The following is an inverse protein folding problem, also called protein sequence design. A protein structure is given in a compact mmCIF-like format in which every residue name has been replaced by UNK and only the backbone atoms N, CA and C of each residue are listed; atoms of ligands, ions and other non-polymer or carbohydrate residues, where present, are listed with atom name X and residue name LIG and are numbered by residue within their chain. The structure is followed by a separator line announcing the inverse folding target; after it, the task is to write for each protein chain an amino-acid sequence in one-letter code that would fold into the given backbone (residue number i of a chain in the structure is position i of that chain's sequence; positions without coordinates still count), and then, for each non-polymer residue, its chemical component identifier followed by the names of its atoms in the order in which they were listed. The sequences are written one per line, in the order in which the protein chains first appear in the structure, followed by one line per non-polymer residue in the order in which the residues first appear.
data_IF_871424180651
#
_entry.id   IF_871424180651
#
_cell.length_a   1.000
_cell.length_b   1.000
_cell.length_c   1.000
_cell.angle_alpha   90.00
_cell.angle_beta   90.00
_cell.angle_gamma   90.00
#
_symmetry.space_group_name_H-M   'P 1'
#
loop_
_entity.id
_entity.type
_entity.pdbx_description
1 polymer ?
#
# COMPACT_ATOMS: atom_id res chain seq x y z
N UNK A 1 -5.88 -45.08 23.29
CA UNK A 1 -7.41 -44.29 23.75
C UNK A 1 -7.46 -42.58 23.81
N UNK A 2 -6.04 -42.05 25.43
CA UNK A 2 -6.48 -40.86 25.74
C UNK A 2 -6.16 -40.08 24.45
N UNK A 3 -4.91 -40.26 23.98
CA UNK A 3 -4.75 -38.63 22.73
C UNK A 3 -6.07 -38.84 21.82
N UNK A 4 -7.06 -40.40 21.66
CA UNK A 4 -8.29 -40.01 20.47
C UNK A 4 -8.90 -39.12 21.09
N UNK A 5 -9.26 -39.43 22.56
CA UNK A 5 -10.07 -38.48 23.21
C UNK A 5 -9.86 -37.09 23.25
N UNK A 6 -8.78 -36.12 23.50
CA UNK A 6 -8.20 -35.18 23.71
C UNK A 6 -8.95 -34.97 22.23
N UNK A 7 -8.03 -35.58 20.81
CA UNK A 7 -8.45 -34.76 20.07
C UNK A 7 -9.60 -34.24 19.79
N UNK A 8 -10.49 -35.32 19.78
CA UNK A 8 -11.76 -35.39 19.63
C UNK A 8 -12.04 -34.42 20.71
N UNK A 9 -11.96 -33.79 21.72
CA UNK A 9 -13.05 -32.51 22.68
C UNK A 9 -12.34 -31.03 22.05
N UNK A 10 -10.80 -31.52 21.83
CA UNK A 10 -10.55 -30.05 20.85
C UNK A 10 -11.41 -29.72 19.56
N UNK A 11 -11.47 -30.72 18.58
CA UNK A 11 -12.44 -30.81 17.63
C UNK A 11 -13.35 -30.11 17.96
N UNK A 12 -14.29 -30.50 19.13
CA UNK A 12 -15.89 -30.13 19.74
C UNK A 12 -15.59 -28.33 19.94
N UNK A 13 -14.83 -28.34 20.69
CA UNK A 13 -14.23 -27.17 21.22
C UNK A 13 -14.30 -25.61 19.81
N UNK A 14 -13.56 -26.33 18.68
CA UNK A 14 -13.30 -25.80 17.65
C UNK A 14 -14.97 -25.43 16.97
N UNK A 15 -15.66 -26.59 16.82
CA UNK A 15 -16.90 -26.70 16.59
C UNK A 15 -17.88 -25.85 17.70
N UNK A 16 -18.00 -25.75 18.61
CA UNK A 16 -18.61 -24.89 19.52
C UNK A 16 -17.81 -23.58 19.22
N UNK A 17 -17.12 -22.92 19.13
CA UNK A 17 -16.80 -21.74 19.37
C UNK A 17 -17.22 -21.11 18.02
N UNK A 18 -16.99 -21.99 16.74
CA UNK A 18 -17.99 -21.07 15.86
C UNK A 18 -19.08 -21.01 15.47
N UNK A 19 -20.20 -22.62 16.08
CA UNK A 19 -21.13 -21.65 16.05
C UNK A 19 -21.84 -21.10 17.09
N UNK A 20 -21.34 -20.34 18.23
CA UNK A 20 -21.21 -19.47 18.94
C UNK A 20 -21.20 -18.08 18.26
N UNK A 21 -20.52 -18.05 17.42
CA UNK A 21 -19.68 -16.70 16.24
C UNK A 21 -20.70 -17.02 15.14
N UNK A 22 -21.32 -18.15 14.76
CA UNK A 22 -22.70 -17.83 13.73
C UNK A 22 -24.07 -17.43 14.14
N UNK A 23 -24.36 -16.91 15.79
CA UNK A 23 -24.72 -16.13 16.14
C UNK A 23 -24.28 -15.70 17.58
N UNK A 24 -23.56 -14.80 16.96
CA UNK A 24 -22.33 -13.46 17.66
C UNK A 24 -23.22 -13.36 19.08
N UNK A 25 -22.19 -13.02 20.24
CA UNK A 25 -23.32 -12.23 21.16
C UNK A 25 -23.17 -10.81 21.09
N UNK A 26 -24.38 -10.10 21.11
CA UNK A 26 -24.88 -9.16 21.61
C UNK A 26 -24.18 -7.74 21.92
N UNK A 27 -23.25 -8.01 23.19
CA UNK A 27 -22.34 -7.39 23.75
C UNK A 27 -21.10 -7.54 23.17
N UNK A 28 -20.49 -6.02 22.67
CA UNK A 28 -18.82 -6.23 22.19
C UNK A 28 -17.90 -6.46 23.35
N UNK A 29 -18.33 -6.64 24.60
CA UNK A 29 -17.17 -6.80 25.33
C UNK A 29 -17.29 -8.60 24.86
N UNK A 30 -18.29 -8.99 25.47
CA UNK A 30 -18.69 -10.65 25.47
C UNK A 30 -18.09 -11.03 24.19
N UNK A 31 -17.94 -10.65 23.31
CA UNK A 31 -18.36 -10.54 21.60
C UNK A 31 -16.18 -10.92 21.19
N UNK A 32 -15.17 -9.67 22.12
CA UNK A 32 -14.06 -9.67 22.26
C UNK A 32 -13.60 -11.24 22.86
N UNK A 33 -14.27 -11.08 23.97
CA UNK A 33 -13.50 -12.64 24.68
C UNK A 33 -14.08 -13.53 23.93
N UNK A 34 -15.13 -13.97 23.43
CA UNK A 34 -15.05 -15.15 22.67
C UNK A 34 -14.37 -14.84 21.40
N UNK A 35 -13.64 -14.08 20.49
CA UNK A 35 -12.91 -13.90 19.59
C UNK A 35 -11.41 -14.31 20.16
N UNK A 36 -10.85 -13.07 21.30
CA UNK A 36 -9.92 -14.27 21.76
C UNK A 36 -9.38 -15.69 22.15
N UNK A 37 -11.33 -16.33 22.92
CA UNK A 37 -10.64 -17.97 22.52
C UNK A 37 -10.61 -18.38 21.52
N UNK A 38 -11.42 -18.13 20.28
CA UNK A 38 -11.58 -18.39 18.56
C UNK A 38 -9.94 -18.56 18.28
N UNK A 39 -9.00 -17.17 18.39
CA UNK A 39 -7.74 -17.34 18.22
C UNK A 39 -7.03 -18.10 18.99
N UNK A 40 -7.19 -18.08 19.93
CA UNK A 40 -6.22 -18.64 20.68
C UNK A 40 -6.30 -20.16 20.60
N UNK A 41 -7.44 -20.66 20.00
CA UNK A 41 -8.01 -22.11 19.73
C UNK A 41 -7.25 -22.35 18.18
N UNK A 42 -7.40 -21.38 17.42
CA UNK A 42 -6.39 -21.58 16.07
C UNK A 42 -5.67 -21.49 16.05
N UNK A 43 -5.22 -20.59 16.60
CA UNK A 43 -2.85 -20.86 17.12
C UNK A 43 -2.86 -22.38 17.14
N UNK A 44 -3.41 -22.68 17.84
CA UNK A 44 -2.63 -24.25 18.54
C UNK A 44 -3.32 -25.35 17.36
N UNK A 45 -4.03 -24.62 15.96
CA UNK A 45 -4.47 -25.89 14.55
C UNK A 45 -3.43 -25.93 13.89
N UNK A 46 -2.65 -26.78 13.82
CA UNK A 46 -1.40 -27.19 12.92
C UNK A 46 -1.86 -26.67 11.36
N UNK A 47 -0.81 -26.18 10.57
CA UNK A 47 -0.99 -26.36 9.22
C UNK A 47 -1.25 -27.60 8.48
N UNK A 48 -2.40 -27.31 7.52
CA UNK A 48 -2.85 -28.64 6.72
C UNK A 48 -3.24 -29.68 7.63
N UNK A 49 -4.82 -29.21 8.41
CA UNK A 49 -4.90 -30.02 9.56
C UNK A 49 -5.83 -31.37 8.99
N UNK A 50 -6.00 -32.35 9.40
CA UNK A 50 -6.57 -33.58 9.60
C UNK A 50 -8.03 -33.22 8.55
N UNK A 51 -8.71 -33.80 7.90
CA UNK A 51 -10.06 -33.76 7.11
C UNK A 51 -11.08 -33.52 8.71
N UNK A 52 -10.85 -33.90 9.73
CA UNK A 52 -11.79 -34.03 10.61
C UNK A 52 -11.43 -32.60 11.60
N UNK A 53 -10.43 -32.09 11.65
CA UNK A 53 -10.21 -30.42 12.36
C UNK A 53 -10.41 -29.77 11.34
N UNK A 54 -10.56 -29.79 9.73
CA UNK A 54 -10.68 -29.19 9.26
C UNK A 54 -12.17 -29.00 8.72
N UNK A 55 -13.16 -29.80 9.04
CA UNK A 55 -14.32 -29.68 8.98
C UNK A 55 -15.15 -29.52 10.33
N UNK A 56 -14.26 -29.40 11.47
CA UNK A 56 -14.29 -28.76 12.93
C UNK A 56 -14.20 -26.94 13.04
N UNK A 57 -13.37 -26.49 11.67
CA UNK A 57 -13.07 -25.44 11.47
C UNK A 57 -14.28 -24.63 10.73
N UNK A 58 -14.91 -25.60 9.94
CA UNK A 58 -16.15 -24.97 8.97
C UNK A 58 -17.16 -23.52 9.38
N UNK A 59 -17.87 -23.87 10.41
CA UNK A 59 -18.52 -23.17 11.24
C UNK A 59 -17.36 -21.76 11.50
N UNK A 60 -16.09 -21.68 11.84
CA UNK A 60 -15.37 -20.66 11.96
C UNK A 60 -15.05 -20.06 10.81
N UNK A 61 -15.32 -20.78 10.04
CA UNK A 61 -14.79 -20.22 8.44
C UNK A 61 -15.65 -19.16 8.09
N UNK A 62 -17.20 -19.87 8.48
CA UNK A 62 -18.43 -18.86 7.57
C UNK A 62 -18.96 -18.05 8.88
N UNK A 63 -18.64 -17.83 10.04
CA UNK A 63 -18.94 -16.88 11.16
C UNK A 63 -17.76 -16.24 10.73
N UNK A 64 -16.37 -15.95 10.05
CA UNK A 64 -15.85 -14.97 10.49
C UNK A 64 -15.67 -14.00 9.07
N UNK A 65 -16.41 -14.52 7.92
CA UNK A 65 -16.49 -13.73 7.00
C UNK A 65 -17.75 -12.75 6.70
N UNK A 66 -18.55 -13.69 7.61
CA UNK A 66 -19.81 -13.24 7.31
C UNK A 66 -20.14 -11.37 7.92
N UNK A 67 -20.94 -10.45 7.05
CA UNK A 67 -20.66 -9.12 7.10
C UNK A 67 -20.56 -8.50 8.31
N UNK A 68 -21.88 -9.02 9.25
CA UNK A 68 -21.75 -8.62 10.80
C UNK A 68 -20.47 -8.67 11.52
N UNK A 69 -19.63 -9.76 11.16
CA UNK A 69 -18.10 -9.22 11.86
C UNK A 69 -17.50 -8.92 11.60
N UNK A 70 -16.88 -9.82 9.90
CA UNK A 70 -16.00 -8.87 9.03
C UNK A 70 -16.33 -6.95 9.14
N UNK A 71 -17.47 -6.49 8.52
CA UNK A 71 -17.75 -4.73 8.46
C UNK A 71 -18.22 -4.78 9.95
N UNK A 72 -18.09 -4.74 10.95
CA UNK A 72 -18.55 -4.37 12.18
C UNK A 72 -18.07 -3.22 12.66
N UNK A 73 -18.82 -2.37 13.24
CA UNK A 73 -18.38 -0.91 13.37
C UNK A 73 -17.32 -0.92 14.21
N UNK A 74 -16.91 -1.51 15.28
CA UNK A 74 -16.28 -1.22 16.40
C UNK A 74 -14.75 -2.21 15.68
N UNK A 75 -13.98 -1.19 16.05
CA UNK A 75 -12.77 -1.12 15.50
C UNK A 75 -12.11 -2.59 16.02
N UNK A 76 -11.98 -2.94 17.28
CA UNK A 76 -11.66 -3.49 18.26
C UNK A 76 -11.90 -4.94 17.49
N UNK A 77 -13.18 -5.25 17.19
CA UNK A 77 -13.95 -6.38 16.79
C UNK A 77 -13.38 -6.55 15.42
N UNK A 78 -13.48 -5.86 14.53
CA UNK A 78 -12.36 -5.75 12.94
C UNK A 78 -11.21 -6.30 13.22
N UNK A 79 -10.49 -6.00 14.07
CA UNK A 79 -9.21 -6.19 14.32
C UNK A 79 -8.78 -7.60 14.95
N UNK A 80 -10.19 -8.03 15.75
CA UNK A 80 -9.87 -9.52 16.23
C UNK A 80 -10.14 -10.27 15.06
N UNK A 81 -11.43 -10.40 14.73
CA UNK A 81 -11.57 -11.11 13.59
C UNK A 81 -10.46 -10.85 12.16
N UNK A 82 -9.88 -9.86 12.15
CA UNK A 82 -8.87 -10.09 10.87
C UNK A 82 -7.50 -10.87 11.59
N UNK A 83 -7.36 -11.10 13.04
CA UNK A 83 -6.30 -12.16 13.61
C UNK A 83 -6.85 -13.54 13.59
N UNK A 84 -7.79 -13.68 14.13
CA UNK A 84 -8.92 -15.11 13.35
C UNK A 84 -8.46 -15.55 11.84
N UNK A 85 -9.38 -14.47 11.38
CA UNK A 85 -9.30 -14.64 9.87
C UNK A 85 -7.71 -15.12 9.26
N UNK A 86 -6.88 -14.62 9.72
CA UNK A 86 -5.45 -14.53 9.47
C UNK A 86 -4.54 -16.04 10.05
N UNK A 87 -5.04 -16.33 11.49
CA UNK A 87 -5.23 -17.92 11.80
C UNK A 87 -5.59 -18.98 10.76
N UNK A 88 -6.48 -18.53 9.89
CA UNK A 88 -7.47 -19.70 9.23
C UNK A 88 -6.28 -19.79 7.84
N UNK A 89 -6.55 -18.51 7.62
CA UNK A 89 -5.32 -18.67 6.22
C UNK A 89 -3.91 -19.18 6.69
N UNK A 90 -3.16 -19.12 7.84
CA UNK A 90 -2.25 -19.65 8.38
C UNK A 90 -2.88 -21.61 8.21
N UNK A 91 -3.45 -22.09 8.71
CA UNK A 91 -4.07 -23.06 9.14
C UNK A 91 -4.29 -23.89 7.66
N UNK A 92 -4.75 -23.16 6.56
CA UNK A 92 -5.41 -23.51 5.58
C UNK A 92 -4.38 -23.82 4.50
N UNK A 93 -3.44 -23.24 4.58
CA UNK A 93 -2.10 -22.88 3.89
C UNK A 93 -1.62 -23.82 3.43
N UNK A 94 -0.94 -24.41 1.74
CA UNK A 94 -1.16 -23.10 1.03
C UNK A 94 -2.51 -23.10 -0.13
N UNK A 95 -3.38 -23.70 0.44
CA UNK A 95 -4.58 -23.10 -0.15
C UNK A 95 -5.40 -22.39 0.58
N UNK A 96 -6.04 -21.00 -0.31
CA UNK A 96 -6.36 -20.08 -0.16
C UNK A 96 -8.03 -20.64 0.74
N UNK A 97 -8.15 -19.95 1.95
CA UNK A 97 -9.56 -20.75 2.35
C UNK A 97 -11.06 -19.96 2.19
N UNK A 98 -10.65 -19.02 1.37
CA UNK A 98 -11.63 -18.44 0.61
C UNK A 98 -11.81 -17.86 -1.04
N UNK A 99 -12.79 -17.98 -1.62
CA UNK A 99 -12.75 -17.15 -3.32
C UNK A 99 -11.74 -16.09 -3.49
N UNK A 100 -11.40 -15.59 -4.24
CA UNK A 100 -10.77 -13.96 -4.35
C UNK A 100 -11.38 -12.98 -4.28
N UNK A 101 -12.59 -12.87 -4.12
CA UNK A 101 -13.29 -11.36 -3.90
C UNK A 101 -13.44 -11.77 -1.91
N UNK A 102 -13.71 -12.38 -1.37
CA UNK A 102 -13.45 -12.78 0.05
C UNK A 102 -12.12 -12.60 0.70
N UNK A 103 -11.16 -13.09 -0.32
CA UNK A 103 -9.64 -12.68 -0.03
C UNK A 103 -9.30 -11.28 -0.14
N UNK A 104 -10.05 -10.82 -0.91
CA UNK A 104 -9.43 -9.32 -1.48
C UNK A 104 -9.85 -8.12 0.16
N UNK A 105 -11.40 -9.02 0.21
CA UNK A 105 -11.87 -8.02 1.60
C UNK A 105 -11.06 -8.41 3.07
N UNK A 106 -10.97 -9.48 3.34
CA UNK A 106 -10.13 -10.35 4.22
C UNK A 106 -8.45 -9.47 4.46
N UNK A 107 -7.85 -9.27 3.24
CA UNK A 107 -6.77 -8.29 2.84
C UNK A 107 -6.82 -7.10 3.46
N UNK A 108 -7.82 -5.91 2.56
CA UNK A 108 -7.85 -4.86 3.03
C UNK A 108 -8.16 -5.03 4.86
N UNK A 109 -9.25 -5.47 5.09
CA UNK A 109 -9.54 -5.41 6.84
C UNK A 109 -7.55 -6.11 7.06
N UNK A 110 -6.89 -6.74 6.86
CA UNK A 110 -5.73 -7.43 7.47
C UNK A 110 -4.55 -5.91 7.28
N UNK A 111 -4.70 -5.34 6.36
CA UNK A 111 -3.61 -4.07 6.25
C UNK A 111 -4.42 -3.12 6.80
N UNK A 112 -5.57 -3.21 7.51
CA UNK A 112 -6.23 -1.90 8.41
C UNK A 112 -5.75 -2.31 9.54
N UNK A 113 -5.45 -3.59 10.24
CA UNK A 113 -5.35 -3.72 11.20
C UNK A 113 -3.92 -3.60 11.71
N UNK A 114 -2.96 -4.47 10.48
CA UNK A 114 -1.31 -3.32 10.51
C UNK A 114 -1.46 -2.29 11.03
N UNK A 115 -2.14 -1.51 10.54
CA UNK A 115 -2.01 0.00 11.04
C UNK A 115 -2.09 0.31 12.37
N UNK A 116 -2.68 -0.64 13.30
CA UNK A 116 -2.58 -0.52 14.65
C UNK A 116 -1.35 -1.36 15.34
N UNK A 117 -0.03 -1.21 14.72
CA UNK A 117 1.42 -1.01 15.06
C UNK A 117 1.44 -0.14 15.41
N UNK A 118 0.98 1.36 14.85
CA UNK A 118 1.39 2.35 15.63
C UNK A 118 1.01 2.61 16.93
N UNK A 119 0.22 1.72 17.37
CA UNK A 119 0.28 1.87 18.58
C UNK A 119 1.70 0.84 19.06
N UNK A 120 1.74 1.63 20.94
CA UNK A 120 2.82 1.55 21.36
C UNK A 120 2.15 0.07 22.26
N UNK A 121 1.38 -0.68 22.73
CA UNK A 121 0.93 -1.54 23.13
C UNK A 121 -0.68 -2.04 23.29
N UNK A 122 -1.41 -3.12 23.68
CA UNK A 122 -2.67 -3.05 23.47
C UNK A 122 -3.18 -4.19 23.31
N UNK A 123 -4.18 -4.63 23.18
CA UNK A 123 -5.14 -5.39 22.04
C UNK A 123 -4.75 -5.45 20.95
N UNK A 124 -5.15 -4.65 20.08
CA UNK A 124 -5.22 -4.28 18.83
C UNK A 124 -3.82 -3.92 18.41
N UNK A 125 -2.75 -3.67 19.01
CA UNK A 125 -1.09 -3.93 19.17
C UNK A 125 -0.85 -5.51 18.73
N UNK A 126 -1.12 -6.30 19.86
CA UNK A 126 -0.92 -7.65 19.95
C UNK A 126 -1.55 -8.37 18.50
N UNK A 127 -2.95 -7.82 18.14
CA UNK A 127 -3.53 -8.35 17.14
C UNK A 127 -2.69 -8.09 16.18
N UNK A 128 -2.26 -7.03 15.49
CA UNK A 128 -1.35 -6.55 14.60
C UNK A 128 -0.27 -6.86 14.30
N UNK A 129 0.38 -7.43 15.42
CA UNK A 129 1.91 -8.60 15.26
C UNK A 129 1.03 -9.66 15.26
N UNK A 130 0.26 -10.31 15.58
CA UNK A 130 -0.06 -11.79 15.15
C UNK A 130 -0.75 -11.55 13.73
N UNK A 131 -1.19 -10.79 13.18
CA UNK A 131 -1.58 -10.48 11.80
C UNK A 131 -0.28 -10.63 10.63
N UNK A 132 0.57 -10.15 10.94
CA UNK A 132 1.76 -9.64 10.20
C UNK A 132 2.69 -10.69 10.51
N UNK A 133 3.18 -11.63 11.62
CA UNK A 133 3.64 -12.71 11.91
C UNK A 133 3.02 -13.71 11.23
N UNK A 134 1.70 -13.99 11.26
CA UNK A 134 1.35 -15.18 9.89
C UNK A 134 1.26 -15.04 8.52
N UNK A 135 1.25 -13.57 8.52
CA UNK A 135 1.27 -13.09 7.07
C UNK A 135 2.70 -13.36 5.74
N UNK A 136 3.66 -12.75 7.31
CA UNK A 136 5.00 -13.54 7.46
C UNK A 136 5.41 -15.01 6.71
N UNK A 137 4.74 -15.80 8.05
CA UNK A 137 5.01 -16.94 8.20
C UNK A 137 4.87 -18.37 7.05
N UNK A 138 3.49 -17.70 6.58
CA UNK A 138 3.00 -18.26 5.31
C UNK A 138 2.71 -17.85 4.27
N UNK A 139 3.76 -16.86 4.02
CA UNK A 139 3.85 -15.70 2.55
C UNK A 139 2.78 -15.26 2.02
N UNK A 140 1.53 -14.95 2.72
CA UNK A 140 0.52 -15.42 2.25
C UNK A 140 0.17 -13.67 1.02
N UNK A 141 1.27 -12.73 1.71
CA UNK A 141 1.75 -12.21 0.84
C UNK A 141 1.70 -11.85 -1.08
N UNK A 142 2.05 -13.13 -1.07
CA UNK A 142 2.37 -14.26 -2.52
C UNK A 142 0.87 -13.84 -3.42
N UNK A 143 -0.37 -14.18 -2.29
CA UNK A 143 -1.53 -14.16 -2.58
C UNK A 143 -2.35 -12.94 -3.21
N UNK A 144 -1.95 -11.90 -2.65
CA UNK A 144 -2.26 -10.67 -2.85
C UNK A 144 -1.49 -10.33 -4.47
N UNK A 145 0.28 -10.27 -4.35
CA UNK A 145 -0.14 -10.58 -5.62
C UNK A 145 -0.55 -11.32 -6.81
N UNK A 146 -0.85 -12.79 -6.60
CA UNK A 146 -1.25 -13.38 -7.72
C UNK A 146 -2.64 -12.99 -8.18
N UNK A 147 -3.37 -12.51 -6.84
CA UNK A 147 -4.82 -11.57 -7.35
C UNK A 147 -4.32 -10.18 -7.93
N UNK A 148 -3.58 -9.84 -8.05
CA UNK A 148 -3.27 -8.20 -8.50
C UNK A 148 -3.52 -7.27 -7.49
N UNK A 149 -3.66 -7.41 -6.25
CA UNK A 149 -3.99 -6.39 -5.89
C UNK A 149 -3.22 -5.06 -5.06
N UNK A 150 -2.51 -4.88 -6.34
CA UNK A 150 -1.95 -3.53 -6.32
C UNK A 150 -1.37 -2.18 -5.22
N UNK A 151 -2.51 -1.49 -5.31
CA UNK A 151 -2.94 -0.34 -4.26
C UNK A 151 -3.21 -1.10 -2.76
N UNK A 152 -3.44 -2.47 -2.45
CA UNK A 152 -3.03 -2.45 -1.80
C UNK A 152 -2.03 -3.19 -0.88
N UNK A 153 -0.97 -3.68 -1.92
CA UNK A 153 0.43 -4.12 -1.77
C UNK A 153 1.55 -2.40 -1.29
N UNK A 154 0.75 -1.38 -1.96
CA UNK A 154 1.69 -0.41 -1.90
C UNK A 154 1.11 0.29 -0.62
N UNK A 155 -0.15 0.17 -0.30
CA UNK A 155 -0.95 1.28 1.24
C UNK A 155 -0.16 0.24 2.19
N UNK A 156 0.44 -1.05 1.92
CA UNK A 156 1.30 -2.14 2.99
C UNK A 156 2.42 -1.81 3.18
N UNK A 157 3.26 -1.48 2.27
CA UNK A 157 4.52 -0.70 1.99
C UNK A 157 4.96 0.26 2.89
N UNK A 158 3.95 1.41 2.51
CA UNK A 158 3.97 2.80 3.59
C UNK A 158 3.39 2.71 4.43
N UNK A 159 2.47 1.79 4.58
CA UNK A 159 2.09 1.54 6.69
C UNK A 159 3.32 0.77 7.00
N UNK A 160 4.42 -0.21 6.56
CA UNK A 160 4.92 -0.67 7.24
C UNK A 160 6.49 0.47 7.35
N UNK A 161 6.83 1.31 6.82
CA UNK A 161 7.63 2.32 7.00
C UNK A 161 7.23 3.48 7.22
N UNK A 162 6.26 3.33 7.93
CA UNK A 162 5.60 5.04 8.67
C UNK A 162 5.35 4.35 9.80
N UNK A 163 4.69 3.10 10.35
CA UNK A 163 4.61 2.73 11.38
C UNK A 163 5.55 2.09 12.40
N UNK A 164 6.63 1.60 11.66
CA UNK A 164 8.07 1.04 12.60
C UNK A 164 8.68 1.66 13.11
N UNK A 165 9.05 1.26 14.35
CA UNK A 165 10.07 2.13 15.39
C UNK A 165 10.70 1.31 16.08
N UNK A 166 11.35 2.00 16.78
CA UNK A 166 12.64 1.36 17.50
C UNK A 166 12.41 0.43 18.93
N UNK A 167 11.25 0.82 19.40
CA UNK A 167 10.09 -0.20 20.49
C UNK A 167 9.51 -1.92 20.16
N UNK A 168 9.51 -1.46 18.86
CA UNK A 168 8.98 -3.07 18.43
C UNK A 168 9.87 -4.08 18.62
N UNK A 169 9.17 -5.26 19.36
CA UNK A 169 9.75 -6.31 18.95
C UNK A 169 10.96 -6.50 17.95
N UNK A 170 11.73 -7.41 17.94
CA UNK A 170 13.12 -7.45 16.55
C UNK A 170 12.25 -8.38 15.65
N UNK A 171 11.15 -9.05 15.87
CA UNK A 171 10.38 -10.23 15.41
C UNK A 171 9.43 -9.28 14.21
N UNK A 172 8.84 -8.56 14.36
CA UNK A 172 8.17 -7.15 13.55
C UNK A 172 9.02 -6.38 12.48
N UNK A 173 10.12 -6.12 12.78
CA UNK A 173 11.01 -5.69 11.66
C UNK A 173 11.41 -6.42 10.89
N UNK A 174 11.76 -7.90 11.52
CA UNK A 174 11.99 -9.08 10.40
C UNK A 174 10.82 -9.33 9.42
N UNK A 175 9.53 -9.80 9.54
CA UNK A 175 8.81 -9.85 9.43
C UNK A 175 8.37 -8.14 8.01
N UNK A 176 8.44 -7.92 8.52
CA UNK A 176 7.85 -6.51 7.53
C UNK A 176 9.08 -6.45 6.43
N UNK A 177 10.51 -6.66 6.81
CA UNK A 177 11.50 -6.26 5.84
C UNK A 177 11.28 -7.73 5.32
N UNK A 178 11.24 -9.71 5.60
CA UNK A 178 10.52 -10.37 5.01
C UNK A 178 9.51 -10.35 3.90
N UNK A 179 8.39 -9.84 4.25
CA UNK A 179 7.41 -9.37 3.40
C UNK A 179 7.28 -8.11 2.34
N UNK A 180 8.55 -7.52 2.85
CA UNK A 180 8.55 -6.43 1.39
C UNK A 180 9.91 -7.28 0.14
N UNK A 181 10.64 -7.48 1.15
CA UNK A 181 11.55 -8.03 0.05
C UNK A 181 10.54 -9.15 -0.81
N UNK A 182 10.41 -10.06 -0.22
CA UNK A 182 9.50 -10.95 -0.75
C UNK A 182 8.22 -10.72 -2.61
N UNK A 183 7.93 -9.69 -1.85
CA UNK A 183 6.97 -8.89 -2.49
C UNK A 183 7.79 -8.06 -3.91
N UNK A 184 8.85 -8.07 -3.42
CA UNK A 184 9.62 -7.28 -4.74
C UNK A 184 10.50 -7.85 -5.55
N UNK A 185 11.31 -9.71 -4.43
CA UNK A 185 11.68 -10.60 -5.43
C UNK A 185 10.29 -11.05 -6.94
N UNK A 186 9.16 -11.54 -5.94
CA UNK A 186 7.90 -12.12 -6.50
C UNK A 186 7.66 -11.31 -7.90
N UNK A 187 7.86 -9.97 -8.04
CA UNK A 187 6.99 -9.04 -9.06
C UNK A 187 7.83 -9.37 -10.04
N UNK A 188 7.29 -9.74 -11.11
CA UNK A 188 7.62 -9.20 -12.64
C UNK A 188 8.17 -7.67 -12.88
N UNK A 189 7.35 -7.25 -13.11
CA UNK A 189 7.61 -5.55 -13.31
C UNK A 189 7.23 -5.03 -12.02
N UNK A 190 8.45 -4.37 -11.29
CA UNK A 190 8.17 -3.62 -10.33
C UNK A 190 7.09 -2.29 -10.75
N UNK A 191 6.24 -2.00 -10.32
CA UNK A 191 5.48 -0.66 -10.65
C UNK A 191 6.30 0.79 -9.46
N UNK A 192 6.97 1.79 -10.06
CA UNK A 192 7.08 3.23 -9.26
C UNK A 192 6.49 3.15 -8.08
N UNK A 193 5.20 3.00 -8.21
CA UNK A 193 4.57 2.91 -6.57
C UNK A 193 4.93 2.27 -5.63
N UNK A 194 5.77 0.96 -5.73
CA UNK A 194 6.53 0.24 -4.51
C UNK A 194 7.65 1.09 -4.08
N UNK A 195 8.55 1.30 -5.46
CA UNK A 195 9.92 2.08 -5.01
C UNK A 195 10.11 3.39 -4.16
N UNK A 196 9.24 4.26 -4.74
CA UNK A 196 9.30 5.37 -4.44
C UNK A 196 9.12 5.28 -2.64
N UNK A 197 8.14 4.50 -2.12
CA UNK A 197 8.36 4.62 -0.51
C UNK A 197 9.79 4.16 0.13
N UNK A 198 10.36 3.30 -0.50
CA UNK A 198 11.36 2.75 -0.29
C UNK A 198 12.54 3.84 -0.61
N UNK A 199 12.83 4.85 -1.44
CA UNK A 199 13.48 5.84 -1.77
C UNK A 199 13.17 6.73 -0.68
N UNK A 200 12.12 6.68 -0.44
CA UNK A 200 11.57 8.19 0.84
C UNK A 200 12.37 7.89 1.95
N UNK A 201 11.89 6.45 2.23
CA UNK A 201 12.37 6.11 3.38
C UNK A 201 14.22 6.09 3.47
N UNK A 202 14.78 5.91 3.00
CA UNK A 202 16.58 6.14 2.98
C UNK A 202 16.61 7.21 2.13
N UNK A 203 16.05 8.47 1.90
CA UNK A 203 16.69 9.91 1.89
C UNK A 203 17.38 10.59 2.86
N UNK A 204 18.86 10.62 2.90
CA UNK A 204 19.47 11.66 4.14
C UNK A 204 18.78 11.87 5.41
N UNK A 205 18.31 12.59 4.87
CA UNK A 205 16.77 13.69 6.03
C UNK A 205 16.63 12.81 6.85
N UNK A 206 16.16 11.77 6.95
CA UNK A 206 15.11 10.70 7.36
C UNK A 206 16.07 9.82 8.21
N UNK A 207 17.52 9.68 7.85
CA UNK A 207 18.24 8.85 8.71
C UNK A 207 18.30 9.42 10.10
N UNK A 208 17.89 10.47 11.10
CA UNK A 208 17.75 11.15 11.94
C UNK A 208 16.25 11.24 12.23
N UNK A 209 15.10 11.24 11.34
CA UNK A 209 14.10 11.45 11.51
C UNK A 209 13.08 10.17 11.86
N UNK A 210 13.39 9.32 10.88
CA UNK A 210 13.17 7.90 11.79
C UNK A 210 14.51 6.90 11.26
N UNK A 211 15.17 6.53 12.00
CA UNK A 211 16.01 5.78 11.97
C UNK A 211 15.88 4.55 11.74
N UNK A 212 14.76 3.95 12.17
CA UNK A 212 14.05 2.23 12.54
C UNK A 212 13.62 2.44 10.75
N UNK A 213 13.09 3.50 10.23
CA UNK A 213 12.30 2.99 8.90
C UNK A 213 13.35 3.65 7.69
N UNK A 214 14.36 4.35 7.99
CA UNK A 214 15.81 4.19 7.16
C UNK A 214 16.13 2.76 7.08
N UNK A 215 16.35 2.04 8.17
CA UNK A 215 17.46 1.29 8.59
C UNK A 215 16.52 -0.62 7.99
N UNK A 216 15.09 0.04 7.49
CA UNK A 216 13.87 -1.11 7.38
C UNK A 216 14.14 -1.25 5.59
N UNK A 217 13.78 0.66 4.89
CA UNK A 217 13.96 0.48 3.78
C UNK A 217 15.82 0.13 3.03
N UNK A 218 16.77 0.39 3.42
CA UNK A 218 18.21 -0.04 3.51
C UNK A 218 17.94 -1.18 3.12
N UNK A 219 17.43 -2.10 4.26
CA UNK A 219 17.86 -3.85 4.45
C UNK A 219 17.14 -4.07 3.11
N UNK A 220 15.58 -3.86 2.83
CA UNK A 220 14.97 -4.12 1.70
C UNK A 220 15.79 -3.84 0.37
N UNK A 221 15.84 -2.71 0.26
CA UNK A 221 16.78 -2.09 -1.05
C UNK A 221 18.20 -3.02 -1.44
N UNK A 222 19.12 -3.57 -0.15
CA UNK A 222 19.96 -4.21 0.20
C UNK A 222 19.70 -6.07 -0.56
N UNK A 223 18.58 -6.25 0.20
CA UNK A 223 17.89 -7.63 -0.15
C UNK A 223 17.71 -7.66 -1.98
N UNK A 224 17.16 -6.82 -2.31
CA UNK A 224 16.52 -7.23 -3.25
C UNK A 224 17.77 -6.43 -4.71
N UNK A 225 18.49 -6.01 -4.21
CA UNK A 225 19.30 -4.99 -4.91
C UNK A 225 19.52 -5.18 -6.52
N UNK A 226 19.67 -6.91 -6.74
CA UNK A 226 19.99 -6.88 -8.32
C UNK A 226 18.43 -7.15 -9.02
N UNK A 227 17.15 -7.15 -8.56
CA UNK A 227 15.41 -6.91 -8.68
C UNK A 227 15.44 -5.38 -9.23
N UNK A 228 15.97 -4.44 -7.81
CA UNK A 228 15.68 -3.41 -8.03
C UNK A 228 16.06 -2.72 -8.89
N UNK A 229 17.75 -2.75 -9.38
CA UNK A 229 18.48 -2.42 -10.39
C UNK A 229 18.26 -1.89 -11.96
N UNK A 230 17.68 -2.09 -12.22
CA UNK A 230 16.92 -1.59 -13.66
C UNK A 230 15.90 -0.42 -13.29
N UNK A 231 15.06 -0.40 -12.08
CA UNK A 231 14.16 0.46 -11.44
C UNK A 231 14.48 1.69 -10.73
N UNK A 232 15.68 1.67 -10.21
CA UNK A 232 16.26 2.76 -9.34
C UNK A 232 16.69 3.96 -10.13
N UNK A 233 17.50 4.10 -10.97
CA UNK A 233 17.61 5.17 -11.84
C UNK A 233 16.52 6.01 -12.70
N UNK A 234 15.58 4.87 -13.00
CA UNK A 234 14.41 5.92 -13.37
C UNK A 234 13.47 6.81 -12.95
N UNK A 235 13.68 6.13 -11.42
CA UNK A 235 12.74 6.29 -10.21
C UNK A 235 13.37 7.45 -9.44
N UNK A 236 14.56 7.52 -9.51
CA UNK A 236 15.07 8.73 -8.62
C UNK A 236 15.08 9.85 -9.61
N UNK A 237 15.22 9.88 -10.97
CA UNK A 237 14.75 11.08 -12.07
C UNK A 237 13.65 11.12 -12.08
N UNK A 238 12.67 10.46 -11.66
CA UNK A 238 11.27 10.86 -11.67
C UNK A 238 11.13 11.47 -10.61
N UNK A 239 11.46 11.30 -9.41
CA UNK A 239 11.86 12.12 -8.10
C UNK A 239 12.32 13.00 -7.88
N UNK A 240 13.15 13.58 -9.49
CA UNK A 240 13.48 14.88 -8.89
C UNK A 240 15.05 15.24 -8.00
N UNK A 241 15.10 14.05 -7.44
CA UNK A 241 16.57 14.09 -6.20
C UNK A 241 18.05 13.73 -7.53
N UNK A 242 19.33 13.87 -6.61
CA UNK A 242 20.17 13.75 -6.96
C UNK A 242 20.53 12.24 -6.04
N UNK A 243 21.19 11.00 -6.92
CA UNK A 243 21.44 9.89 -6.12
C UNK A 243 22.08 10.26 -4.94
N UNK A 244 23.24 11.04 -4.88
CA UNK A 244 23.72 11.27 -3.51
C UNK A 244 22.91 12.19 -2.49
N UNK A 245 21.71 11.90 -2.29
CA UNK A 245 20.63 12.52 -1.51
C UNK A 245 20.11 11.36 -1.12
N UNK A 246 20.50 10.20 -1.32
CA UNK A 246 20.04 8.78 -0.46
C UNK A 246 21.09 7.86 -0.31
N UNK A 247 20.74 7.01 0.77
CA UNK A 247 21.70 6.32 1.14
C UNK A 247 22.53 5.68 -0.08
N UNK A 248 24.11 5.36 0.48
CA UNK A 248 24.94 4.82 -0.04
C UNK A 248 24.00 3.37 -1.25
N UNK A 249 23.41 2.55 -0.45
CA UNK A 249 22.96 1.81 -1.37
C UNK A 249 22.35 1.84 -2.85
N UNK A 250 21.51 2.84 -2.74
CA UNK A 250 20.93 3.54 -3.49
C UNK A 250 21.80 4.16 -4.76
N UNK A 251 23.25 4.79 -4.20
CA UNK A 251 24.22 5.43 -5.38
C UNK A 251 25.06 3.72 -5.79
N UNK A 252 25.13 2.40 -5.42
CA UNK A 252 26.31 1.57 -5.22
C UNK A 252 25.28 0.65 -6.67
N UNK A 253 23.62 0.87 -6.96
CA UNK A 253 23.24 -0.03 -7.65
C UNK A 253 22.71 1.05 -9.17
N UNK A 254 22.79 1.90 -8.60
CA UNK A 254 22.59 3.23 -9.66
C UNK A 254 23.65 3.04 -10.66
N UNK A 255 25.16 3.50 -10.19
CA UNK A 255 26.22 3.33 -11.04
C UNK A 255 26.55 1.61 -11.27
N UNK A 256 25.96 0.90 -10.88
CA UNK A 256 26.25 -0.56 -11.90
C UNK A 256 25.07 -0.90 -12.82
N UNK A 257 23.83 -0.50 -12.66
CA UNK A 257 23.10 -0.43 -13.40
C UNK A 257 23.82 0.56 -15.43
N UNK A 258 24.66 1.48 -14.66
CA UNK A 258 24.95 2.48 -16.16
C UNK A 258 26.23 1.48 -16.53
N UNK A 259 26.59 0.68 -15.22
CA UNK A 259 28.32 0.14 -16.53
C UNK A 259 27.66 -1.30 -16.99
N UNK A 260 26.68 -2.17 -16.54
CA UNK A 260 25.86 -3.18 -17.53
C UNK A 260 25.83 -2.77 -18.62
N UNK A 261 24.75 -1.62 -19.36
CA UNK A 261 24.73 -0.89 -20.51
C UNK A 261 25.84 -0.71 -21.40
N UNK A 262 26.92 -0.45 -20.60
CA UNK A 262 28.20 -0.38 -21.79
C UNK A 262 28.82 -1.38 -21.71
N UNK A 263 29.11 -2.72 -20.65
CA UNK A 263 29.60 -3.67 -21.23
C UNK A 263 29.03 -4.61 -22.82
N UNK A 264 27.80 -4.54 -23.02
CA UNK A 264 27.02 -4.61 -24.29
C UNK A 264 27.23 -3.92 -25.46
N UNK A 265 28.49 -2.61 -25.00
CA UNK A 265 28.76 -1.89 -26.07
C UNK A 265 30.24 -2.03 -26.71
N UNK A 266 30.53 -3.07 -26.91
CA UNK A 266 31.75 -2.79 -27.53
C UNK A 266 31.87 -2.15 -28.66
N UNK A 267 33.38 -1.32 -28.32
CA UNK A 267 33.61 -0.26 -29.56
C UNK A 267 34.45 -0.68 -30.59
N UNK A 268 34.05 -0.90 -31.82
CA UNK A 268 34.64 -1.52 -32.88
C UNK A 268 35.45 -0.29 -33.55
N UNK A 269 36.29 0.28 -33.31
CA UNK A 269 37.57 1.11 -33.88
C UNK A 269 38.32 0.72 -34.89
N UNK A 270 37.65 0.84 -36.14
CA UNK A 270 39.24 1.22 -37.57
C UNK A 270 38.93 1.03 -38.48
N UNK A 271 38.93 2.26 -39.01
CA UNK A 271 39.39 2.67 -40.53
C UNK A 271 38.28 2.21 -41.88
N UNK A 272 37.69 3.13 -42.43
CA UNK A 272 37.35 2.79 -43.93
C UNK A 272 38.66 2.94 -45.09
N UNK A 273 38.48 3.10 -45.81
CA UNK A 273 37.45 2.95 -47.14
C UNK A 273 37.12 1.78 -47.82
N UNK A 274 35.97 2.15 -48.67
CA UNK A 274 35.49 1.52 -50.15
C UNK A 274 34.63 1.05 -50.70
N UNK A 275 33.62 0.68 -51.40
CA UNK A 275 33.47 0.18 -52.89
C UNK A 275 32.07 -0.67 -53.12
N UNK A 276 30.96 -0.60 -52.97
CA UNK A 276 30.47 -1.01 -54.20
C UNK A 276 29.61 -2.24 -53.67
N UNK A 277 28.22 -2.16 -54.83
CA UNK A 277 27.27 -3.13 -54.96
C UNK A 277 25.93 -3.80 -53.98
N UNK A 278 24.98 -3.53 -53.53
CA UNK A 278 23.99 -3.44 -55.09
C UNK A 278 23.00 -5.09 -54.83
N UNK A 279 22.09 -4.74 -54.61
CA UNK A 279 20.79 -6.01 -55.29
C UNK A 279 19.80 -6.97 -53.57
N UNK A 280 18.74 -6.26 -53.81
CA UNK A 280 17.77 -7.22 -53.54
C UNK A 280 17.31 -8.42 -52.41
N UNK A 281 16.19 -8.40 -52.11
CA UNK A 281 14.95 -9.01 -52.40
C UNK A 281 14.35 -8.51 -51.46
N UNK A 282 12.95 -7.81 -51.62
CA UNK A 282 11.32 -8.14 -51.07
C UNK A 282 11.02 -9.34 -50.49
N UNK A 283 10.32 -9.47 -49.58
CA UNK A 283 8.91 -10.22 -49.43
C UNK A 283 8.09 -9.79 -48.22
N UNK A 284 7.06 -9.36 -48.36
CA UNK A 284 6.04 -9.10 -47.44
C UNK A 284 5.07 -10.54 -47.46
N UNK A 285 4.28 -10.57 -46.37
CA UNK A 285 3.10 -11.02 -46.61
C UNK A 285 2.47 -10.37 -45.39
N UNK A 286 1.38 -9.96 -45.75
CA UNK A 286 0.13 -9.22 -45.16
C UNK A 286 -0.75 -11.04 -45.00
N UNK A 287 -1.52 -10.50 -44.10
CA UNK A 287 -3.33 -11.15 -43.66
C UNK A 287 -3.96 -10.51 -43.07
N UNK A 288 -4.93 -9.83 -43.42
CA UNK A 288 -6.35 -9.03 -42.64
C UNK A 288 -6.90 -9.47 -42.26
N UNK A 289 -7.59 -8.90 -40.87
CA UNK A 289 -9.24 -9.21 -40.47
C UNK A 289 -8.84 -9.11 -39.36
N UNK A 290 -10.35 -8.26 -38.39
CA UNK A 290 -11.53 -7.87 -38.45
C UNK A 290 -11.47 -7.26 -37.26
N UNK A 291 -11.61 -5.82 -37.85
CA UNK A 291 -12.15 -4.41 -36.84
C UNK A 291 -13.59 -4.77 -35.87
N UNK A 292 -13.20 -4.46 -34.87
CA UNK A 292 -14.56 -3.97 -34.16
C UNK A 292 -14.38 -2.99 -33.03
N UNK A 293 -15.43 -2.29 -32.62
CA UNK A 293 -15.37 -0.98 -32.15
C UNK A 293 -14.89 -0.65 -30.81
N UNK A 294 -14.05 0.43 -30.49
CA UNK A 294 -13.68 1.10 -29.27
C UNK A 294 -14.76 2.02 -28.86
N UNK A 295 -15.46 1.77 -27.10
CA UNK A 295 -15.99 2.99 -26.88
C UNK A 295 -14.94 3.59 -26.20
N UNK A 296 -15.46 5.65 -26.31
CA UNK A 296 -14.37 6.54 -25.82
C UNK A 296 -13.42 6.66 -24.41
N UNK A 297 -12.72 7.08 -24.18
CA UNK A 297 -11.69 7.31 -23.37
C UNK A 297 -12.20 8.80 -22.88
N UNK A 298 -12.88 8.78 -21.43
CA UNK A 298 -12.84 9.82 -20.66
C UNK A 298 -11.19 10.05 -20.89
N UNK A 299 -11.41 11.82 -21.15
CA UNK A 299 -9.66 12.21 -20.99
C UNK A 299 -9.89 12.53 -19.68
N UNK A 300 -8.10 11.88 -18.94
CA UNK A 300 -7.78 12.19 -17.69
C UNK A 300 -7.07 13.19 -17.63
N UNK A 301 -7.35 14.68 -17.29
CA UNK A 301 -6.52 16.08 -17.60
C UNK A 301 -5.25 15.92 -16.63
N UNK A 302 -4.18 16.20 -17.44
CA UNK A 302 -2.71 16.62 -17.12
C UNK A 302 -2.70 16.75 -15.81
N UNK A 303 -1.49 16.06 -14.69
CA UNK A 303 -1.50 17.06 -13.55
C UNK A 303 -0.68 18.22 -13.46
N UNK A 304 -0.76 19.40 -13.31
CA UNK A 304 -0.25 20.29 -13.03
C UNK A 304 0.41 20.49 -12.02
N UNK A 305 1.72 19.35 -12.00
CA UNK A 305 2.83 19.15 -11.02
C UNK A 305 3.82 20.82 -11.40
N UNK A 306 3.07 21.93 -10.76
CA UNK A 306 3.78 23.06 -11.08
C UNK A 306 3.92 24.36 -10.29
N UNK A 307 4.05 24.29 -8.65
CA UNK A 307 3.92 25.49 -7.81
C UNK A 307 4.71 24.82 -6.48
N UNK A 308 5.88 25.20 -6.68
CA UNK A 308 7.15 24.86 -5.66
C UNK A 308 6.92 25.67 -4.33
N UNK A 309 5.59 26.20 -4.29
CA UNK A 309 5.80 27.06 -3.30
C UNK A 309 4.06 26.95 -2.50
N UNK A 310 4.06 26.22 -1.46
CA UNK A 310 2.82 25.64 -1.06
C UNK A 310 2.45 26.81 0.34
N UNK A 311 2.85 28.50 -0.11
CA UNK A 311 2.63 29.36 1.18
C UNK A 311 1.45 29.97 0.93
N UNK A 312 1.13 31.54 1.77
CA UNK A 312 0.59 32.38 1.66
C UNK A 312 0.41 32.81 0.49
N UNK A 313 1.32 32.37 -0.85
CA UNK A 313 0.70 32.65 -2.69
C UNK A 313 -0.43 31.88 -2.88
N UNK A 314 -1.16 31.27 -2.51
CA UNK A 314 -1.82 30.40 -2.71
C UNK A 314 -3.26 30.60 -2.26
N UNK A 315 -3.01 31.84 -1.45
CA UNK A 315 -4.82 32.27 -0.90
C UNK A 315 -5.06 32.95 -2.51
N UNK A 316 -6.56 32.81 -2.40
CA UNK A 316 -7.54 33.19 -3.18
C UNK A 316 -7.20 32.47 -4.53
N UNK A 317 -6.64 31.37 -4.55
CA UNK A 317 -6.90 29.95 -5.16
C UNK A 317 -8.19 29.21 -5.50
N UNK A 318 -8.55 29.25 -6.19
CA UNK A 318 -9.73 27.69 -6.46
C UNK A 318 -8.89 26.39 -6.69
N UNK A 319 -9.02 26.05 -5.42
CA UNK A 319 -8.32 24.23 -6.07
C UNK A 319 -9.60 23.17 -5.95
N UNK A 320 -9.31 22.17 -5.69
CA UNK A 320 -9.84 20.64 -6.09
C UNK A 320 -9.08 19.88 -5.34
N UNK A 321 -9.77 19.68 -4.28
CA UNK A 321 -8.84 18.16 -2.99
C UNK A 321 -9.53 17.05 -3.28
N UNK A 322 -8.35 16.05 -3.23
CA UNK A 322 -9.04 14.56 -3.46
C UNK A 322 -9.47 14.07 -2.15
N UNK A 323 -11.07 13.61 -1.69
CA UNK A 323 -11.22 12.54 -0.63
C UNK A 323 -11.02 11.39 -1.27
N UNK A 324 -10.58 10.78 -0.09
CA UNK A 324 -10.40 9.51 -0.06
C UNK A 324 -11.78 8.28 0.27
N UNK A 325 -12.36 8.85 1.46
CA UNK A 325 -13.41 8.11 1.16
C UNK A 325 -14.47 7.94 0.07
N UNK A 326 -14.61 9.02 -0.39
CA UNK A 326 -15.59 8.87 -1.94
C UNK A 326 -14.54 9.52 -3.08
N UNK A 327 -13.23 8.97 -3.07
CA UNK A 327 -12.80 8.49 -4.17
C UNK A 327 -12.62 10.02 -5.18
N UNK A 328 -13.19 11.06 -5.01
CA UNK A 328 -13.70 12.34 -5.52
C UNK A 328 -12.81 13.17 -5.04
N UNK A 329 -12.44 14.32 -5.85
CA UNK A 329 -11.97 15.84 -5.95
C UNK A 329 -13.57 16.40 -5.78
N UNK A 330 -12.86 17.04 -4.71
CA UNK A 330 -14.02 18.53 -4.26
C UNK A 330 -13.46 19.98 -4.82
N UNK A 331 -14.30 20.70 -5.37
CA UNK A 331 -13.62 22.33 -5.41
C UNK A 331 -13.74 22.49 -4.34
N UNK A 332 -13.00 23.88 -4.10
CA UNK A 332 -12.70 24.71 -2.13
C UNK A 332 -11.78 25.84 -3.35
N UNK A 333 -12.23 26.81 -2.06
CA UNK A 333 -11.15 28.35 -2.08
C UNK A 333 -10.61 28.40 -1.07
N UNK A 334 -9.15 28.44 -1.27
CA UNK A 334 -8.37 28.75 -0.30
C UNK A 334 -8.65 30.45 -0.03
N UNK A 335 -8.72 29.80 1.73
CA UNK A 335 -9.07 31.38 2.09
C UNK A 335 -7.78 32.30 3.23
N UNK A 336 -7.26 31.27 3.70
CA UNK A 336 -6.31 31.61 4.45
C UNK A 336 -5.03 30.99 4.71
N UNK A 337 -4.04 31.26 4.91
CA UNK A 337 -2.82 30.53 5.24
C UNK A 337 -2.40 30.56 6.90
N UNK A 338 -1.77 29.60 7.50
CA UNK A 338 -1.13 29.66 8.64
C UNK A 338 0.41 29.28 8.51
N UNK A 339 1.24 30.07 8.91
CA UNK A 339 2.61 29.31 8.31
C UNK A 339 3.16 29.01 9.05
N UNK A 340 2.76 28.74 10.64
CA UNK A 340 3.42 28.23 11.70
C UNK A 340 3.21 27.02 11.51
N UNK A 341 1.56 26.33 11.47
CA UNK A 341 1.34 25.13 10.50
C UNK A 341 1.16 24.54 9.51
N UNK A 342 2.03 25.78 8.61
CA UNK A 342 1.66 25.36 7.29
C UNK A 342 0.90 24.98 6.38
N UNK A 343 -0.36 25.19 7.14
CA UNK A 343 -1.69 25.08 6.32
C UNK A 343 -2.36 25.95 5.93
N UNK A 344 -3.62 25.20 4.90
CA UNK A 344 -4.43 26.16 3.66
C UNK A 344 -5.67 26.21 4.66
N UNK A 345 -6.50 27.25 4.98
CA UNK A 345 -7.94 26.69 4.84
C UNK A 345 -8.50 26.68 3.91
N UNK A 346 -9.12 25.86 3.40
CA UNK A 346 -10.21 25.35 2.04
C UNK A 346 -11.63 25.55 2.31
N UNK A 347 -12.46 26.68 1.84
CA UNK A 347 -13.83 26.25 2.10
C UNK A 347 -14.29 26.19 0.84
N UNK A 348 -15.12 25.10 1.20
CA UNK A 348 -16.16 24.25 0.20
C UNK A 348 -17.60 25.31 -0.27
N UNK A 349 -17.98 24.20 -1.54
CA UNK A 349 -19.35 25.10 -1.95
C UNK A 349 -20.55 24.75 -1.58
N UNK A 350 -20.40 23.89 -0.37
CA UNK A 350 -21.37 23.56 0.48
C UNK A 350 -21.18 24.21 2.01
N UNK A 351 -20.32 25.37 1.81
CA UNK A 351 -19.96 25.94 3.11
C UNK A 351 -18.92 25.35 4.39
N UNK A 352 -18.88 24.26 4.20
CA UNK A 352 -17.93 23.67 5.08
C UNK A 352 -16.20 23.97 5.06
N UNK A 353 -15.20 24.03 6.00
CA UNK A 353 -14.09 24.90 6.18
C UNK A 353 -12.92 23.96 6.97
N UNK A 354 -12.12 23.79 6.36
CA UNK A 354 -10.85 23.02 6.52
C UNK A 354 -9.43 23.53 6.93
N UNK A 355 -8.74 22.71 7.35
CA UNK A 355 -7.57 23.06 7.42
C UNK A 355 -6.74 22.14 7.35
N UNK A 356 -6.00 22.16 5.94
CA UNK A 356 -5.45 20.94 5.24
C UNK A 356 -3.95 21.37 5.07
N UNK A 357 -2.98 20.34 5.11
CA UNK A 357 -1.83 20.91 4.62
C UNK A 357 -1.35 19.92 3.26
N UNK A 358 -1.20 21.34 2.42
CA UNK A 358 -1.67 20.89 0.80
C UNK A 358 -0.16 20.03 0.38
N UNK A 359 0.96 20.56 1.22
CA UNK A 359 2.25 19.84 0.82
C UNK A 359 1.91 17.76 1.24
N UNK A 360 1.51 17.59 1.76
CA UNK A 360 0.49 16.19 2.05
C UNK A 360 -0.54 15.65 1.16
N UNK A 361 -1.54 16.36 0.77
CA UNK A 361 -3.07 16.52 0.27
C UNK A 361 -2.68 16.09 -1.42
N UNK A 362 -3.72 15.14 -1.45
CA UNK A 362 -3.87 15.29 -3.41
C UNK A 362 -4.93 16.38 -3.48
N UNK A 363 -3.94 17.43 -4.35
CA UNK A 363 -4.76 18.16 -5.23
C UNK A 363 -4.64 18.82 -5.91
N UNK A 364 -5.54 19.66 -7.29
CA UNK A 364 -5.00 20.38 -8.17
C UNK A 364 -5.50 21.81 -8.19
N UNK A 365 -4.32 22.67 -8.89
CA UNK A 365 -5.10 24.15 -9.11
C UNK A 365 -5.97 24.41 -10.22
N UNK A 366 -6.99 24.87 -10.03
CA UNK A 366 -8.16 25.19 -10.92
C UNK A 366 -8.00 26.99 -11.30
N UNK A 367 -7.91 27.85 -10.58
CA UNK A 367 -7.24 29.16 -11.42
C UNK A 367 -7.17 29.96 -10.32
N UNK A 368 -6.26 31.25 -10.25
CA UNK A 368 -6.58 32.47 -8.98
C UNK A 368 -7.33 33.25 -9.47
N UNK A 369 -8.18 33.44 -8.80
CA UNK A 369 -9.01 34.65 -8.53
C UNK A 369 -8.37 35.78 -7.97
N UNK A 370 -8.45 36.55 -9.41
CA UNK A 370 -7.62 37.83 -9.28
C UNK A 370 -8.57 38.90 -8.62
N UNK A 371 -8.03 39.01 -7.25
CA UNK A 371 -8.45 40.29 -6.51
C UNK A 371 -8.51 41.18 -6.63
N UNK A 372 -7.47 41.33 -7.44
CA UNK A 372 -6.89 43.29 -7.62
C UNK A 372 -7.30 43.59 -8.85
N UNK A 373 -8.64 43.10 -9.97
CA UNK A 373 -9.52 43.69 -10.57
C UNK A 373 -10.46 44.30 -10.33
N UNK A 374 -11.03 43.99 -9.39
CA UNK A 374 -12.73 44.41 -8.93
C UNK A 374 -12.20 45.90 -7.70
N UNK A 375 -11.60 46.21 -7.36
CA UNK A 375 -11.49 47.35 -6.36
C UNK A 375 -11.01 48.46 -7.12
N UNK A 376 -10.49 48.44 -7.91
CA UNK A 376 -10.12 49.39 -8.99
C UNK A 376 -11.45 49.87 -9.76
N UNK A 377 -11.95 48.90 -10.07
CA UNK A 377 -13.71 49.58 -11.06
C UNK A 377 -14.45 49.72 -10.20
N UNK A 378 -14.28 49.60 -8.55
CA UNK A 378 -15.46 49.97 -7.44
C UNK A 378 -15.35 51.75 -6.98
N UNK A 379 -14.10 52.05 -7.08
CA UNK A 379 -13.60 53.44 -6.40
C UNK A 379 -13.59 54.45 -7.93
N UNK A 380 -13.65 53.85 -9.15
CA UNK A 380 -14.22 54.53 -9.94
C UNK A 380 -15.52 55.14 -10.43
N UNK A 381 -16.48 54.43 -9.22
CA UNK A 381 -17.78 54.96 -9.67
C UNK A 381 -18.25 55.56 -8.12
N UNK A 382 -17.41 56.30 -7.89
CA UNK A 382 -17.80 57.40 -6.83
C UNK A 382 -17.14 58.70 -6.64
N UNK A 383 -16.54 58.83 -7.95
CA UNK A 383 -16.21 59.96 -8.26
C UNK A 383 -16.80 60.63 -9.45
N UNK A 384 -18.08 60.84 -9.55
CA UNK A 384 -19.07 61.60 -10.33
C UNK A 384 -20.40 62.08 -10.00
#
# INVERSE_FOLDING_TARGET
MAASSSSQVFQEELKDAGERLLAPPASTPELLILLDKVELLLSRVEQAPSERTYDALLPLMKALIAPDLLRHSEIDVKVSVASCINEITRVTAPDAPYDDKQMQEIFELSVMALGKLSLASGRCYTKAVSILHNIAAVRSCLVMLDLEFDELIVEMFQLFLNTIRSDHPQSVFSDMEMIMSLVLEETEEIPLELIIPLLRSVKKGNQNISPTSWKLGENVLNKCADKLRPYLPPAVQFMGFDVGDFAEIVFSICQDASRSEHLNGLPISATGPSSSDDSLLKKASQTKGKRKRIPEKEEVPEMANGMENHGEELVGCQIKVWWPLDRRFYEGAISSFDPIEKKHKVLYADGDEEMLDLSTERWMFVSKSNFSEQVGILLNSVSL
#
